data_IF_600388193302
#
_entry.id   IF_600388193302
#
_cell.length_a   1.000
_cell.length_b   1.000
_cell.length_c   1.000
_cell.angle_alpha   90.00
_cell.angle_beta   90.00
_cell.angle_gamma   90.00
#
_symmetry.space_group_name_H-M   'P 1'
#
loop_
_entity.id
_entity.type
_entity.pdbx_description
1 polymer ?
#
# COMPACT_ATOMS: atom_id res chain seq x y z
N UNK A 1 1.92 9.53 -8.00
CA UNK A 1 2.92 8.12 -8.73
C UNK A 1 4.32 8.27 -9.27
N UNK A 2 5.02 9.46 -9.60
CA UNK A 2 6.00 9.74 -10.19
C UNK A 2 7.00 10.11 -8.88
N UNK A 3 6.13 10.69 -7.74
CA UNK A 3 7.23 10.82 -6.80
C UNK A 3 7.30 9.86 -5.84
N UNK A 4 6.45 8.33 -5.87
CA UNK A 4 6.41 7.44 -5.27
C UNK A 4 7.75 6.67 -6.09
N UNK A 5 7.64 6.30 -7.58
CA UNK A 5 8.32 5.74 -8.40
C UNK A 5 9.72 6.05 -8.34
N UNK A 6 10.14 7.48 -7.96
CA UNK A 6 11.49 7.87 -7.87
C UNK A 6 12.17 7.68 -6.16
N UNK A 7 11.24 7.76 -5.43
CA UNK A 7 11.71 7.58 -3.91
C UNK A 7 11.83 6.32 -3.59
N UNK A 8 10.93 5.13 -4.20
CA UNK A 8 11.19 3.71 -4.09
C UNK A 8 12.01 3.43 -4.55
N UNK A 9 13.09 3.44 -4.38
CA UNK A 9 14.62 2.71 -4.86
C UNK A 9 14.60 1.03 -4.77
N UNK A 10 14.12 0.17 -6.16
CA UNK A 10 14.51 -1.17 -5.93
C UNK A 10 15.50 -1.97 -4.92
N UNK A 11 16.30 -1.71 -5.22
CA UNK A 11 17.38 -1.79 -4.26
C UNK A 11 17.22 -1.65 -2.48
N UNK A 12 16.38 -0.72 -1.98
CA UNK A 12 16.55 0.06 -0.80
C UNK A 12 15.18 -1.79 -0.43
N UNK A 13 14.14 -1.56 -1.57
CA UNK A 13 12.77 -2.19 -0.57
C UNK A 13 12.94 -4.00 -1.05
N UNK A 14 13.52 -3.94 -1.93
CA UNK A 14 13.83 -5.53 -2.48
C UNK A 14 15.08 -5.92 -1.17
N UNK A 15 16.08 -5.45 -0.30
CA UNK A 15 17.08 -5.30 0.27
C UNK A 15 16.60 -5.68 1.74
N UNK A 16 15.60 -5.29 1.86
CA UNK A 16 14.94 -5.13 3.48
C UNK A 16 14.42 -6.92 3.49
N UNK A 17 13.80 -7.38 2.25
CA UNK A 17 13.06 -8.66 2.09
C UNK A 17 14.16 -10.10 2.23
N UNK A 18 15.50 -9.68 1.10
CA UNK A 18 16.48 -10.66 0.68
C UNK A 18 17.83 -9.84 1.12
N UNK A 19 18.86 -10.70 1.63
CA UNK A 19 19.90 -10.21 1.59
C UNK A 19 20.91 -10.40 0.42
N UNK A 20 20.77 -9.25 0.17
CA UNK A 20 21.70 -8.85 -1.44
C UNK A 20 22.85 -8.56 -1.35
N UNK A 21 23.61 -9.40 -2.11
CA UNK A 21 25.02 -8.70 -2.37
C UNK A 21 25.66 -8.45 -3.97
N UNK A 22 26.32 -7.68 -3.48
CA UNK A 22 27.26 -6.54 -4.67
C UNK A 22 27.94 -7.89 -5.86
N UNK A 23 26.98 -7.68 -7.12
CA UNK A 23 27.97 -8.18 -8.53
C UNK A 23 27.85 -7.67 -9.16
N UNK A 24 29.27 -7.18 -9.55
CA UNK A 24 29.55 -5.79 -10.47
C UNK A 24 28.65 -4.55 -10.22
N UNK A 25 27.85 -3.97 -11.03
CA UNK A 25 26.88 -3.28 -11.07
C UNK A 25 25.75 -3.52 -10.89
N UNK A 26 24.99 -4.63 -10.35
CA UNK A 26 23.79 -5.75 -10.17
C UNK A 26 23.96 -5.92 -8.10
N UNK A 27 23.20 -6.07 -8.05
CA UNK A 27 22.83 -7.02 -6.72
C UNK A 27 22.62 -7.88 -6.89
N UNK A 28 22.64 -9.40 -6.22
CA UNK A 28 22.25 -10.91 -6.21
C UNK A 28 21.88 -11.47 -4.95
N UNK A 29 21.21 -12.27 -4.89
CA UNK A 29 20.38 -12.77 -4.01
C UNK A 29 19.62 -14.09 -4.06
N UNK A 30 19.09 -14.54 -2.87
CA UNK A 30 18.30 -15.74 -3.11
C UNK A 30 16.93 -15.23 -3.56
N UNK A 31 16.34 -16.10 -4.39
CA UNK A 31 14.81 -15.48 -4.72
C UNK A 31 13.91 -15.91 -3.61
N UNK A 32 13.01 -14.95 -3.17
CA UNK A 32 12.04 -15.00 -1.95
C UNK A 32 10.61 -15.38 -2.74
N UNK A 33 10.85 -15.53 -4.15
CA UNK A 33 9.73 -16.07 -4.90
C UNK A 33 9.37 -17.67 -5.30
N UNK A 34 10.73 -18.59 -4.99
CA UNK A 34 11.08 -20.11 -4.90
C UNK A 34 11.98 -20.20 -4.58
N UNK A 35 12.13 -21.61 -3.67
CA UNK A 35 12.74 -22.64 -2.97
C UNK A 35 13.96 -22.61 -3.95
N UNK A 36 15.30 -22.14 -3.63
CA UNK A 36 16.34 -22.53 -4.23
C UNK A 36 17.71 -22.42 -3.29
N UNK A 37 19.03 -23.23 -3.70
CA UNK A 37 20.06 -22.93 -3.19
C UNK A 37 20.87 -22.33 -3.17
N UNK A 38 21.02 -21.75 -4.38
CA UNK A 38 22.01 -20.94 -5.21
C UNK A 38 21.46 -19.49 -5.50
N UNK A 39 21.98 -18.40 -5.69
CA UNK A 39 21.32 -17.34 -5.97
C UNK A 39 20.81 -17.26 -7.41
N UNK A 40 20.09 -16.94 -7.80
CA UNK A 40 19.22 -16.31 -8.43
C UNK A 40 18.88 -15.17 -9.16
N UNK A 41 18.63 -14.43 -7.93
CA UNK A 41 17.90 -13.36 -8.07
C UNK A 41 18.62 -12.05 -8.41
N UNK A 42 18.41 -11.19 -9.11
CA UNK A 42 18.92 -10.19 -9.69
C UNK A 42 18.23 -9.11 -9.39
N UNK A 43 19.06 -7.71 -9.27
CA UNK A 43 18.72 -6.54 -9.11
C UNK A 43 19.50 -5.41 -9.42
N UNK A 44 19.11 -4.86 -10.76
CA UNK A 44 20.03 -3.51 -11.92
C UNK A 44 19.12 -2.13 -11.11
N UNK A 45 19.89 -1.80 -9.94
CA UNK A 45 19.39 -0.30 -9.42
C UNK A 45 19.52 0.96 -10.73
N UNK A 46 20.46 0.76 -11.50
CA UNK A 46 20.31 1.72 -12.44
C UNK A 46 18.95 1.45 -13.36
N UNK A 47 18.96 0.40 -13.59
CA UNK A 47 17.63 0.44 -14.53
C UNK A 47 16.08 0.17 -13.51
N UNK A 48 16.29 -0.15 -12.24
CA UNK A 48 15.05 -0.24 -11.45
C UNK A 48 14.40 -1.11 -11.45
N UNK A 49 14.97 -2.41 -12.00
CA UNK A 49 13.83 -4.22 -12.32
C UNK A 49 14.77 -5.02 -11.73
N UNK A 50 14.40 -6.10 -10.95
CA UNK A 50 14.67 -7.35 -10.41
C UNK A 50 14.55 -8.43 -11.77
N UNK A 51 15.55 -9.55 -11.44
CA UNK A 51 14.76 -10.79 -12.42
C UNK A 51 15.76 -11.75 -11.68
N UNK A 52 14.61 -12.80 -11.49
CA UNK A 52 15.03 -14.28 -11.20
C UNK A 52 15.55 -15.24 -12.35
N UNK A 53 16.72 -15.74 -12.69
CA UNK A 53 16.80 -16.49 -13.99
C UNK A 53 16.73 -17.93 -13.46
N UNK A 54 16.19 -18.41 -11.77
CA UNK A 54 15.41 -19.44 -11.59
C UNK A 54 13.84 -19.77 -11.78
N UNK A 55 13.23 -18.84 -11.77
CA UNK A 55 11.35 -19.14 -11.94
C UNK A 55 11.17 -18.14 -12.76
N UNK A 56 11.85 -17.30 -13.42
CA UNK A 56 11.53 -16.32 -14.24
C UNK A 56 11.01 -15.47 -13.81
N UNK A 57 10.15 -14.97 -12.66
CA UNK A 57 10.05 -13.83 -11.93
C UNK A 57 10.82 -12.29 -12.14
N UNK A 58 10.07 -11.12 -12.26
CA UNK A 58 10.77 -10.44 -12.98
C UNK A 58 10.12 -9.30 -12.95
N UNK A 59 10.37 -8.35 -12.67
CA UNK A 59 9.40 -6.57 -12.73
C UNK A 59 10.09 -5.28 -12.05
N UNK A 60 9.47 -4.18 -12.09
CA UNK A 60 10.04 -3.07 -11.42
C UNK A 60 9.24 -3.20 -10.05
N UNK A 61 9.88 -2.35 -9.11
CA UNK A 61 9.42 -2.46 -7.47
C UNK A 61 8.20 -2.37 -7.76
N UNK A 62 7.02 -1.90 -7.97
CA UNK A 62 5.85 -2.49 -7.89
C UNK A 62 5.26 -3.92 -8.02
N UNK A 63 5.53 -4.34 -9.01
CA UNK A 63 5.52 -5.53 -9.71
C UNK A 63 6.31 -6.64 -8.37
N UNK A 64 7.07 -6.50 -7.67
CA UNK A 64 7.75 -6.85 -6.24
C UNK A 64 6.91 -6.66 -5.43
N UNK A 65 6.66 -5.61 -4.72
CA UNK A 65 5.73 -5.41 -3.64
C UNK A 65 4.66 -6.14 -3.73
N UNK A 66 3.74 -5.87 -4.68
CA UNK A 66 2.55 -6.78 -5.44
C UNK A 66 3.14 -8.15 -4.75
N UNK A 67 3.45 -9.11 -5.62
CA UNK A 67 3.97 -10.84 -5.62
C UNK A 67 4.54 -10.72 -4.28
N UNK A 68 5.17 -9.80 -3.30
CA UNK A 68 5.98 -10.14 -1.93
C UNK A 68 4.54 -10.13 -0.95
N UNK A 69 4.00 -9.55 -1.03
CA UNK A 69 2.35 -8.79 -0.28
C UNK A 69 1.59 -9.03 -0.40
N UNK A 70 1.29 -10.16 -1.94
CA UNK A 70 -0.19 -10.87 -2.28
C UNK A 70 -1.24 -9.27 -2.74
N UNK A 71 -0.74 -7.87 -3.13
CA UNK A 71 -1.83 -7.22 -3.44
C UNK A 71 -2.14 -6.47 -4.88
N UNK A 72 -2.79 -5.83 -4.93
CA UNK A 72 -3.03 -5.22 -5.88
C UNK A 72 -1.83 -3.93 -6.25
N UNK A 73 -1.99 -3.40 -7.54
CA UNK A 73 -1.40 -2.07 -7.86
C UNK A 73 -1.46 -1.00 -6.97
N UNK A 74 -2.77 -0.87 -6.42
CA UNK A 74 -3.36 0.45 -5.77
C UNK A 74 -2.29 0.72 -4.58
N UNK A 75 -3.01 -0.88 -3.72
CA UNK A 75 -2.16 -1.14 -2.43
C UNK A 75 -0.62 -0.90 -2.73
N UNK A 76 0.00 -1.69 -3.23
CA UNK A 76 1.49 -1.59 -3.71
C UNK A 76 1.96 -0.43 -3.91
N UNK A 77 0.87 0.96 -3.90
CA UNK A 77 1.73 2.23 -4.40
C UNK A 77 1.67 2.73 -3.03
N UNK A 78 0.10 2.29 -2.30
CA UNK A 78 -0.21 2.92 -0.81
C UNK A 78 0.71 1.73 0.25
N UNK A 79 1.15 1.01 0.08
CA UNK A 79 2.56 0.91 1.31
C UNK A 79 3.70 1.68 0.71
N UNK A 80 4.21 1.78 -0.40
CA UNK A 80 5.25 2.61 -0.55
C UNK A 80 4.92 4.10 -0.38
N UNK A 81 4.18 4.46 -0.74
CA UNK A 81 3.77 5.73 -0.21
C UNK A 81 3.78 6.32 1.64
N UNK A 82 2.60 5.24 2.11
CA UNK A 82 2.91 5.49 3.41
C UNK A 82 4.48 5.01 3.73
N UNK A 83 5.03 4.26 3.42
CA UNK A 83 6.97 4.10 4.16
C UNK A 83 7.94 5.49 3.57
N UNK A 84 7.46 5.87 2.27
CA UNK A 84 8.36 6.97 1.95
C UNK A 84 8.17 8.44 2.62
N UNK A 85 7.06 8.19 3.34
CA UNK A 85 6.10 9.52 3.55
C UNK A 85 5.42 10.55 2.46
N UNK A 86 5.07 9.91 1.51
CA UNK A 86 4.60 10.40 0.21
C UNK A 86 3.03 10.79 0.45
N UNK A 87 2.63 12.32 1.08
CA UNK A 87 0.87 12.01 0.33
C UNK A 87 0.29 11.34 -0.35
N UNK A 88 -0.07 10.48 0.17
CA UNK A 88 -1.31 10.40 -1.58
C UNK A 88 -2.27 10.90 -1.83
N UNK A 89 -2.23 11.05 -3.16
CA UNK A 89 -3.42 12.00 -3.54
C UNK A 89 -4.63 10.92 -3.16
N UNK A 90 -5.41 11.54 -2.60
CA UNK A 90 -6.26 10.19 -1.87
C UNK A 90 -7.47 10.18 -2.46
N UNK A 91 -7.36 8.66 -3.29
CA UNK A 91 -8.58 8.20 -4.04
C UNK A 91 -9.84 8.12 -2.64
N UNK A 92 -9.29 8.49 -1.64
CA UNK A 92 -10.50 8.50 -0.27
C UNK A 92 -10.87 9.95 -0.52
N UNK A 93 -10.53 11.45 -0.85
CA UNK A 93 -11.36 11.91 -0.57
C UNK A 93 -13.08 12.35 -1.28
N UNK A 94 -13.05 11.53 -2.27
CA UNK A 94 -14.54 11.32 -2.67
C UNK A 94 -15.05 9.95 -2.06
N UNK A 95 -14.71 8.82 -1.52
CA UNK A 95 -15.59 7.91 -1.27
C UNK A 95 -15.70 8.16 0.61
N UNK A 96 -14.57 8.15 1.34
CA UNK A 96 -14.48 8.49 2.87
C UNK A 96 -15.44 9.84 2.72
N UNK A 97 -14.96 11.10 1.82
CA UNK A 97 -15.96 11.87 2.22
C UNK A 97 -17.17 11.76 1.97
N UNK A 98 -17.80 11.27 1.34
CA UNK A 98 -19.32 10.78 1.08
C UNK A 98 -19.54 9.62 2.10
N UNK A 99 -18.90 8.96 2.56
CA UNK A 99 -19.17 8.10 3.62
C UNK A 99 -19.41 8.63 5.05
N UNK A 100 -18.39 10.02 5.23
CA UNK A 100 -18.53 10.64 5.78
C UNK A 100 -19.83 11.49 6.19
N UNK A 101 -19.62 12.44 5.15
CA UNK A 101 -21.50 12.89 4.89
C UNK A 101 -22.44 11.79 5.15
N UNK A 102 -22.89 10.87 5.03
CA UNK A 102 -23.52 9.88 4.91
C UNK A 102 -23.72 9.79 6.58
N UNK A 103 -22.49 9.26 7.20
CA UNK A 103 -22.60 8.92 8.50
C UNK A 103 -23.01 10.50 9.32
N UNK A 104 -22.52 11.76 8.95
CA UNK A 104 -23.10 12.57 9.69
C UNK A 104 -24.40 12.44 10.13
N UNK A 105 -24.95 12.64 8.47
CA UNK A 105 -26.66 12.86 8.39
C UNK A 105 -27.03 12.15 8.94
N UNK A 106 -26.47 10.80 9.26
CA UNK A 106 -27.26 9.71 10.34
C UNK A 106 -27.42 10.12 11.50
N UNK A 107 -26.05 10.35 12.28
CA UNK A 107 -26.03 11.08 13.46
C UNK A 107 -26.50 12.01 13.55
N UNK A 108 -26.97 13.06 13.00
CA UNK A 108 -27.62 13.92 12.79
C UNK A 108 -29.55 13.67 13.24
N UNK A 109 -29.88 12.85 11.98
CA UNK A 109 -31.36 12.43 12.18
C UNK A 109 -31.41 12.09 13.87
N UNK A 110 -30.49 10.98 14.63
CA UNK A 110 -30.70 10.41 15.10
C UNK A 110 -30.61 11.27 16.59
N UNK A 111 -29.97 12.66 16.73
CA UNK A 111 -29.93 13.06 17.47
C UNK A 111 -31.01 14.37 17.47
N UNK A 112 -31.99 14.46 16.36
CA UNK A 112 -33.22 15.12 16.32
C UNK A 112 -34.25 14.16 16.82
N UNK A 113 -34.32 13.01 16.23
CA UNK A 113 -35.21 11.57 16.92
C UNK A 113 -34.88 12.13 18.30
N UNK A 114 -33.63 11.54 18.83
CA UNK A 114 -33.69 11.79 20.32
C UNK A 114 -34.32 12.57 20.98
N UNK A 115 -33.58 13.90 20.80
CA UNK A 115 -33.90 15.64 21.46
C UNK A 115 -35.69 15.48 21.44
N UNK A 116 -36.58 15.40 20.47
CA UNK A 116 -37.82 15.16 19.90
C UNK A 116 -38.50 14.13 21.38
N UNK A 117 -37.72 13.04 21.27
CA UNK A 117 -38.04 11.70 22.08
C UNK A 117 -38.63 12.19 23.79
N UNK A 118 -37.22 12.61 24.28
CA UNK A 118 -36.90 13.28 25.61
C UNK A 118 -37.62 14.29 25.75
N UNK A 119 -38.11 15.54 24.50
CA UNK A 119 -38.74 16.38 24.74
C UNK A 119 -40.03 15.97 25.26
N UNK A 120 -40.90 15.06 24.30
CA UNK A 120 -42.34 14.22 24.66
C UNK A 120 -42.61 13.76 25.44
N UNK A 121 -41.55 12.89 25.79
CA UNK A 121 -41.68 12.50 27.39
C UNK A 121 -41.29 13.17 28.84
N UNK A 122 -40.78 14.04 28.50
CA UNK A 122 -40.28 15.32 29.59
C UNK A 122 -41.71 16.36 29.47
N UNK A 123 -42.79 16.02 28.48
CA UNK A 123 -44.40 16.52 28.62
C UNK A 123 -45.59 16.59 29.36
N UNK A 124 -46.33 16.95 29.33
CA UNK A 124 -47.54 16.51 29.95
C UNK A 124 -48.40 15.04 29.52
N UNK A 125 -47.90 14.99 28.45
CA UNK A 125 -48.73 13.43 27.88
C UNK A 125 -47.47 12.40 28.27
N UNK A 126 -46.46 11.86 28.80
CA UNK A 126 -45.51 10.89 29.14
C UNK A 126 -45.81 10.52 31.01
#
# INVERSE_FOLDING_TARGET
MDAVRRAADIADVVGETVALRRAGRSLTGLCPFHHEKTPSFHVDPAKQLYYCFGCGAGGDVFKFVMEIHGVEFSDAVGLLADRYGIPRPSQRDGADAADDRRRRRMLAALEAAHSFFVETLAGPQG
#
